data_IF_822448152173
#
_entry.id   IF_822448152173
#
_cell.length_a   1.000
_cell.length_b   1.000
_cell.length_c   1.000
_cell.angle_alpha   90.00
_cell.angle_beta   90.00
_cell.angle_gamma   90.00
#
_symmetry.space_group_name_H-M   'P 1'
#
loop_
_entity.id
_entity.type
_entity.pdbx_description
1 polymer ?
#
# COMPACT_ATOMS: atom_id res chain seq x y z
N UNK A 1 7.76 15.55 7.45
CA UNK A 1 8.90 15.68 6.08
C UNK A 1 8.22 16.48 5.30
N UNK A 2 8.90 17.34 4.55
CA UNK A 2 8.67 18.20 3.39
C UNK A 2 8.44 16.97 2.36
N UNK A 3 7.15 16.75 1.56
CA UNK A 3 6.94 15.75 0.41
C UNK A 3 7.77 16.17 -0.85
N UNK A 4 8.61 17.30 -1.01
CA UNK A 4 8.86 17.72 -2.12
C UNK A 4 10.73 17.38 -2.24
N UNK A 5 11.37 17.85 -1.46
CA UNK A 5 12.32 17.69 -0.80
C UNK A 5 12.90 16.44 0.17
N UNK A 6 11.72 15.81 0.66
CA UNK A 6 12.16 15.07 1.66
C UNK A 6 12.79 14.83 3.07
N UNK A 7 12.89 16.53 3.22
CA UNK A 7 14.05 17.17 4.23
C UNK A 7 12.95 16.31 5.40
N UNK A 8 13.84 16.63 6.63
CA UNK A 8 13.10 16.26 7.68
C UNK A 8 12.71 16.96 8.51
N UNK A 9 11.36 17.42 8.70
CA UNK A 9 10.67 18.65 8.88
C UNK A 9 10.77 18.59 10.78
N UNK A 10 10.72 17.48 11.45
CA UNK A 10 10.50 17.05 12.70
C UNK A 10 9.70 16.46 13.05
N UNK A 11 9.36 16.07 14.67
CA UNK A 11 8.18 15.22 15.17
C UNK A 11 7.01 15.99 14.90
N UNK A 12 5.84 15.57 14.37
CA UNK A 12 4.22 16.59 14.05
C UNK A 12 3.24 15.60 15.80
N UNK A 13 3.02 16.86 16.08
CA UNK A 13 2.11 16.22 17.32
C UNK A 13 0.68 16.61 17.19
N UNK A 14 0.12 16.75 15.94
CA UNK A 14 -1.02 17.97 15.54
C UNK A 14 -0.75 19.49 16.09
N UNK A 15 -0.26 20.53 16.07
CA UNK A 15 0.10 21.19 17.17
C UNK A 15 -0.31 21.30 18.57
N UNK A 16 0.02 20.09 18.83
CA UNK A 16 -0.23 19.94 20.65
C UNK A 16 -1.23 19.34 20.70
N UNK A 17 -1.98 18.45 19.53
CA UNK A 17 -3.10 18.06 20.25
C UNK A 17 -3.22 16.57 20.36
N UNK A 18 -2.18 15.73 20.16
CA UNK A 18 -1.91 14.33 20.45
C UNK A 18 -1.86 14.40 22.20
N UNK A 19 -2.79 13.59 22.76
CA UNK A 19 -2.57 12.85 24.48
C UNK A 19 -2.05 11.98 24.55
N UNK A 20 -1.52 11.06 23.31
CA UNK A 20 -0.74 9.86 23.16
C UNK A 20 0.30 10.23 22.92
N UNK A 21 1.45 9.06 23.42
CA UNK A 21 3.00 8.69 23.58
C UNK A 21 3.53 7.52 22.35
N UNK A 22 2.06 7.65 21.44
CA UNK A 22 2.58 7.05 20.20
C UNK A 22 1.14 7.26 19.06
N UNK A 23 1.77 7.38 18.21
CA UNK A 23 0.69 7.68 16.88
C UNK A 23 1.12 6.27 15.47
N UNK A 24 -0.05 5.62 15.10
CA UNK A 24 0.40 4.29 14.57
C UNK A 24 0.74 4.74 12.99
N UNK A 25 1.59 3.16 12.66
CA UNK A 25 2.18 3.77 11.12
C UNK A 25 0.84 3.17 10.10
N UNK A 26 -0.13 3.28 10.67
CA UNK A 26 -1.58 2.35 9.23
C UNK A 26 -2.87 3.86 9.37
N UNK A 27 -2.64 5.02 9.67
CA UNK A 27 -3.76 6.18 9.71
C UNK A 27 -5.19 5.81 8.04
N UNK A 28 -5.82 6.19 8.11
CA UNK A 28 -7.33 5.27 7.38
C UNK A 28 -7.61 7.20 6.91
N UNK A 29 -7.71 7.38 5.57
CA UNK A 29 -8.51 8.12 5.14
C UNK A 29 -9.94 8.33 4.86
N UNK A 30 -11.37 9.18 5.50
CA UNK A 30 -12.25 8.81 4.85
C UNK A 30 -12.33 9.76 3.48
N UNK A 31 -11.90 9.16 2.16
CA UNK A 31 -12.34 10.23 0.88
C UNK A 31 -13.02 10.79 0.61
N UNK A 32 -14.23 10.71 1.45
CA UNK A 32 -15.82 11.74 1.17
C UNK A 32 -14.93 13.10 1.61
N UNK A 33 -14.83 12.78 2.97
CA UNK A 33 -14.74 14.01 4.15
C UNK A 33 -13.49 14.46 4.25
N UNK A 34 -12.53 14.05 3.63
CA UNK A 34 -10.96 14.27 3.78
C UNK A 34 -10.23 14.06 5.16
N UNK A 35 -10.90 13.33 6.11
CA UNK A 35 -11.14 13.48 7.60
C UNK A 35 -9.95 12.18 7.90
N UNK A 36 -9.09 12.22 8.22
CA UNK A 36 -7.92 10.80 9.07
C UNK A 36 -8.24 10.62 10.50
N UNK A 37 -7.98 9.31 10.10
CA UNK A 37 -8.62 8.47 11.45
C UNK A 37 -6.88 7.82 12.05
N UNK A 38 -6.73 7.63 13.34
CA UNK A 38 -5.77 7.28 13.22
C UNK A 38 -5.32 7.08 14.93
N UNK A 39 -4.66 5.86 15.76
CA UNK A 39 -4.74 5.45 16.76
C UNK A 39 -3.40 5.06 18.15
N UNK A 40 -3.36 5.52 18.66
CA UNK A 40 -1.89 4.78 19.72
C UNK A 40 -2.40 3.81 20.45
N UNK A 41 -1.50 2.56 20.72
CA UNK A 41 -1.21 1.65 21.40
C UNK A 41 -0.40 1.81 22.18
N UNK A 42 -0.31 1.64 23.35
CA UNK A 42 0.52 1.87 24.62
C UNK A 42 0.80 2.90 24.79
N UNK A 43 -0.07 3.94 24.69
CA UNK A 43 -0.75 5.51 24.47
C UNK A 43 -0.50 6.25 25.94
N UNK A 44 0.16 5.47 26.81
CA UNK A 44 0.78 5.89 28.51
C UNK A 44 2.05 5.85 28.44
N UNK A 45 2.96 4.90 27.69
CA UNK A 45 3.85 4.33 27.58
C UNK A 45 3.99 3.25 27.46
N UNK A 46 5.34 2.99 27.38
CA UNK A 46 5.54 1.24 27.15
C UNK A 46 5.38 0.27 28.23
N UNK A 47 4.35 -0.82 27.92
CA UNK A 47 3.97 -1.64 28.18
C UNK A 47 2.55 -1.29 29.34
N UNK A 48 1.90 -0.58 28.54
CA UNK A 48 0.26 0.28 29.20
C UNK A 48 -0.73 -0.60 28.15
N UNK A 49 -1.66 -0.98 28.79
CA UNK A 49 -2.93 -1.44 28.09
C UNK A 49 -3.69 -0.30 27.28
N UNK A 50 -3.13 0.68 27.31
CA UNK A 50 -3.85 2.04 26.84
C UNK A 50 -4.04 2.11 25.39
N UNK A 51 -5.27 1.92 24.90
CA UNK A 51 -5.46 2.72 23.46
C UNK A 51 -5.96 3.43 23.46
N UNK A 52 -5.98 4.75 22.44
CA UNK A 52 -6.65 6.21 22.02
C UNK A 52 -6.66 5.67 20.60
N UNK A 53 -8.06 6.26 20.39
CA UNK A 53 -8.49 6.54 18.83
C UNK A 53 -8.55 8.14 18.58
N UNK A 54 -8.19 8.65 17.12
CA UNK A 54 -8.23 9.82 16.68
C UNK A 54 -9.21 9.88 15.83
N UNK A 55 -10.05 11.51 15.59
CA UNK A 55 -10.11 11.85 14.17
C UNK A 55 -10.05 13.00 13.80
N UNK A 56 -9.58 13.30 13.01
CA UNK A 56 -8.74 14.65 12.27
C UNK A 56 -9.83 15.28 10.96
N UNK A 57 -9.77 16.40 11.00
CA UNK A 57 -10.64 17.06 9.77
C UNK A 57 -9.29 17.07 8.68
N UNK A 58 -9.45 17.85 7.38
CA UNK A 58 -8.90 17.90 6.87
C UNK A 58 -7.73 18.72 6.57
N UNK A 59 -8.19 19.77 7.22
CA UNK A 59 -6.95 20.78 8.13
C UNK A 59 -6.40 20.72 9.32
N UNK A 60 -6.07 19.36 10.08
CA UNK A 60 -5.37 18.57 11.00
C UNK A 60 -5.91 18.61 12.40
N UNK A 61 -7.19 19.39 12.85
CA UNK A 61 -8.16 19.77 13.90
C UNK A 61 -8.28 18.57 14.56
N UNK A 62 -8.18 18.42 15.48
CA UNK A 62 -8.80 17.09 16.00
C UNK A 62 -10.37 16.74 16.39
N UNK A 63 -11.19 16.29 15.90
CA UNK A 63 -12.78 16.24 15.63
C UNK A 63 -12.80 15.17 16.57
N UNK A 64 -12.27 14.22 17.31
CA UNK A 64 -12.91 13.12 17.89
C UNK A 64 -11.84 12.64 18.86
N UNK A 65 -12.07 11.71 20.09
CA UNK A 65 -10.51 11.21 20.69
C UNK A 65 -11.70 10.25 21.37
N UNK A 66 -11.27 8.97 21.83
CA UNK A 66 -11.83 8.05 22.43
C UNK A 66 -10.75 7.31 23.18
N UNK A 67 -10.68 6.82 24.51
CA UNK A 67 -9.77 6.10 25.07
C UNK A 67 -10.44 4.65 25.17
N UNK A 68 -9.68 3.78 25.29
CA UNK A 68 -9.64 2.18 25.65
C UNK A 68 -8.72 1.37 25.86
N UNK A 69 -9.00 0.27 26.60
CA UNK A 69 -8.45 -0.92 26.72
C UNK A 69 -7.64 -2.07 25.15
N UNK A 70 -6.57 -2.79 24.92
CA UNK A 70 -6.18 -3.34 23.57
C UNK A 70 -6.37 -4.62 24.96
N UNK A 71 -6.89 -5.47 23.87
CA UNK A 71 -6.57 -7.45 24.20
C UNK A 71 -5.27 -7.88 23.35
N UNK A 72 -4.60 -8.85 24.35
CA UNK A 72 -3.41 -9.54 23.22
C UNK A 72 -3.97 -10.72 22.56
N UNK A 73 -3.84 -10.87 21.68
CA UNK A 73 -4.35 -12.29 20.83
C UNK A 73 -3.39 -12.70 19.70
N UNK A 74 -3.11 -14.11 19.86
CA UNK A 74 -2.21 -14.62 19.02
C UNK A 74 -2.63 -14.49 17.22
N UNK A 75 -1.75 -14.13 16.77
CA UNK A 75 -1.99 -13.69 15.02
C UNK A 75 -2.29 -15.18 14.28
N UNK A 76 -3.14 -15.24 13.12
CA UNK A 76 -3.07 -16.35 12.36
C UNK A 76 -3.85 -15.43 10.55
N UNK A 77 -2.38 -16.33 10.04
CA UNK A 77 -2.18 -15.33 8.38
C UNK A 77 -3.48 -16.35 7.42
N UNK A 78 -4.80 -15.67 7.45
CA UNK A 78 -5.40 -15.71 6.54
C UNK A 78 -6.11 -14.52 6.10
N UNK A 79 -6.58 -14.04 4.56
CA UNK A 79 -7.70 -13.23 4.06
C UNK A 79 -8.98 -13.20 4.84
N UNK A 80 -9.36 -12.82 5.86
CA UNK A 80 -10.67 -13.17 6.39
C UNK A 80 -11.18 -11.93 6.69
N UNK A 81 -12.76 -12.14 6.77
CA UNK A 81 -13.71 -10.98 7.17
C UNK A 81 -14.39 -11.50 8.67
N UNK A 82 -14.27 -10.59 9.31
CA UNK A 82 -15.03 -10.63 10.32
C UNK A 82 -15.55 -9.89 10.36
N UNK A 83 -17.62 -10.10 10.67
CA UNK A 83 -18.81 -9.34 11.04
C UNK A 83 -19.05 -9.38 12.18
N UNK A 84 -19.23 -7.93 13.24
CA UNK A 84 -19.16 -7.35 14.29
C UNK A 84 -20.76 -6.90 14.31
N UNK A 85 -21.45 -7.38 15.17
CA UNK A 85 -22.69 -6.56 15.22
C UNK A 85 -22.62 -5.72 16.76
N UNK A 86 -22.05 -4.30 16.80
CA UNK A 86 -22.25 -3.67 17.99
C UNK A 86 -23.47 -4.07 18.83
N UNK A 87 -24.96 -4.07 18.74
CA UNK A 87 -25.94 -4.12 18.94
C UNK A 87 -26.12 -5.66 19.83
N UNK A 88 -25.43 -6.66 19.39
CA UNK A 88 -25.39 -8.19 19.99
C UNK A 88 -25.36 -7.89 21.24
N UNK A 89 -26.43 -8.56 21.88
CA UNK A 89 -26.42 -8.69 23.81
C UNK A 89 -25.53 -9.55 23.99
N UNK A 90 -24.55 -10.80 23.24
CA UNK A 90 -23.65 -11.40 23.32
C UNK A 90 -22.48 -11.30 23.11
N UNK A 91 -21.11 -11.45 23.83
CA UNK A 91 -19.85 -11.77 23.19
C UNK A 91 -19.13 -12.53 22.38
N UNK A 92 -19.92 -13.64 22.10
CA UNK A 92 -19.79 -14.67 20.75
C UNK A 92 -19.94 -13.76 19.12
N UNK A 93 -18.92 -14.26 18.71
CA UNK A 93 -18.34 -13.83 17.55
C UNK A 93 -18.66 -15.19 16.16
N UNK A 94 -18.90 -14.46 15.29
CA UNK A 94 -19.22 -15.58 13.71
C UNK A 94 -17.97 -15.84 13.38
N UNK A 95 -17.74 -17.30 13.18
CA UNK A 95 -16.39 -17.51 12.42
C UNK A 95 -16.45 -16.60 11.22
N UNK A 96 -14.82 -16.00 11.31
CA UNK A 96 -14.54 -14.98 10.28
C UNK A 96 -14.77 -16.08 8.56
N UNK A 97 -15.08 -15.09 7.82
CA UNK A 97 -15.67 -15.68 6.33
C UNK A 97 -14.04 -15.73 5.32
N UNK A 98 -13.67 -16.77 5.40
CA UNK A 98 -12.22 -16.51 4.40
C UNK A 98 -12.19 -16.09 2.82
N UNK A 99 -12.35 -14.98 2.91
CA UNK A 99 -11.66 -14.41 0.87
C UNK A 99 -11.44 -15.09 0.24
N UNK A 100 -10.28 -15.51 0.85
CA UNK A 100 -9.40 -16.19 -0.19
C UNK A 100 -8.40 -17.21 0.44
N UNK A 101 -8.03 -18.16 -0.18
CA UNK A 101 -7.45 -19.57 0.23
C UNK A 101 -6.02 -19.30 -0.11
N UNK A 102 -5.45 -18.37 -1.03
CA UNK A 102 -4.34 -17.87 -1.20
C UNK A 102 -3.63 -16.92 -0.34
N UNK A 103 -2.57 -17.36 0.51
CA UNK A 103 -2.01 -16.90 1.14
C UNK A 103 -1.64 -15.35 1.12
N UNK A 104 -1.83 -14.14 1.53
CA UNK A 104 -1.85 -12.37 1.03
C UNK A 104 -1.48 -12.02 2.80
N UNK A 105 -0.37 -11.05 2.51
CA UNK A 105 0.01 -9.82 3.32
C UNK A 105 0.36 -8.72 2.56
N UNK A 106 0.32 -7.51 3.40
CA UNK A 106 0.69 -6.21 3.27
C UNK A 106 -0.51 -5.10 2.09
N UNK A 107 -2.12 -5.99 2.70
CA UNK A 107 -3.33 -5.83 2.23
C UNK A 107 -3.59 -4.16 1.80
N UNK A 108 -4.16 -4.30 0.37
CA UNK A 108 -4.74 -3.13 0.12
C UNK A 108 -5.80 -3.33 -0.81
N UNK A 109 -6.61 -1.99 -1.07
CA UNK A 109 -8.19 -1.49 -1.59
C UNK A 109 -6.94 -0.58 -2.70
N UNK A 110 -8.76 -0.25 -3.28
CA UNK A 110 -8.68 1.00 -3.85
C UNK A 110 -8.86 2.26 -3.07
N UNK A 111 -7.74 3.07 -2.31
CA UNK A 111 -8.10 3.72 -1.22
C UNK A 111 -9.37 4.84 -1.19
N UNK A 112 -9.66 5.38 -2.57
CA UNK A 112 -11.15 6.07 -2.49
C UNK A 112 -12.15 5.38 -1.66
N UNK A 113 -12.53 4.00 -1.55
CA UNK A 113 -13.38 3.22 -1.13
C UNK A 113 -12.87 2.81 0.64
N UNK A 114 -11.71 3.21 1.07
CA UNK A 114 -11.61 3.31 2.32
C UNK A 114 -12.68 3.49 3.21
N UNK A 115 -13.15 2.86 3.89
CA UNK A 115 -14.30 3.30 5.12
C UNK A 115 -15.27 2.46 5.16
N UNK A 116 -15.54 2.51 3.14
CA UNK A 116 -16.70 2.41 2.47
C UNK A 116 -16.81 0.80 2.36
N UNK A 117 -18.18 0.44 2.00
CA UNK A 117 -17.91 -1.11 0.95
C UNK A 117 -17.26 -1.13 -0.19
N UNK A 118 -16.47 -1.79 -0.52
CA UNK A 118 -15.94 -2.27 -1.51
C UNK A 118 -15.68 -3.66 -1.81
N UNK A 119 -14.86 -3.91 -2.99
CA UNK A 119 -15.08 -5.16 -3.86
C UNK A 119 -13.79 -6.11 -4.32
N UNK A 120 -12.91 -5.07 -4.37
CA UNK A 120 -11.24 -5.52 -4.54
C UNK A 120 -10.12 -5.16 -3.70
N UNK A 121 -9.71 -6.35 -3.25
CA UNK A 121 -8.44 -6.24 -2.44
C UNK A 121 -7.14 -6.90 -3.20
N UNK A 122 -6.21 -6.14 -3.29
CA UNK A 122 -5.17 -6.69 -3.34
C UNK A 122 -3.66 -7.06 -2.01
N UNK A 123 -3.04 -7.55 -2.28
CA UNK A 123 -1.88 -8.20 -1.67
C UNK A 123 -0.79 -8.64 -2.04
N UNK A 124 0.56 -8.62 -1.62
CA UNK A 124 1.87 -9.43 -1.42
C UNK A 124 1.32 -10.92 -1.33
N UNK A 125 1.84 -11.89 -2.21
CA UNK A 125 2.02 -13.51 -1.63
C UNK A 125 2.90 -14.03 -1.93
N UNK A 126 3.45 -14.84 -0.72
CA UNK A 126 4.83 -15.28 -0.26
C UNK A 126 5.14 -15.92 -1.71
N UNK A 127 6.79 -16.13 -1.63
CA UNK A 127 7.67 -16.32 -2.35
C UNK A 127 9.12 -16.53 -1.74
N UNK A 128 10.41 -16.94 -2.54
CA UNK A 128 11.47 -17.09 -2.37
C UNK A 128 12.40 -16.05 -1.51
N UNK A 129 12.12 -14.83 -1.70
CA UNK A 129 12.59 -14.08 -1.17
C UNK A 129 11.59 -12.94 -0.18
N UNK A 130 11.16 -13.73 0.59
CA UNK A 130 9.60 -13.04 1.28
C UNK A 130 8.69 -12.69 0.55
N UNK A 131 8.41 -11.72 -0.50
CA UNK A 131 7.09 -11.86 -0.60
C UNK A 131 7.33 -12.04 -2.41
N UNK A 132 6.99 -13.04 -3.33
CA UNK A 132 7.39 -13.40 -4.75
C UNK A 132 6.13 -12.54 -5.82
N UNK A 133 4.80 -12.33 -5.52
CA UNK A 133 3.91 -12.23 -6.39
C UNK A 133 2.99 -11.28 -6.01
N UNK A 134 1.83 -10.53 -6.48
CA UNK A 134 0.51 -9.96 -6.19
C UNK A 134 -0.44 -10.53 -6.33
N UNK A 135 -1.45 -10.94 -5.30
CA UNK A 135 -2.73 -11.63 -5.21
C UNK A 135 -4.07 -9.81 -5.29
N UNK A 136 -4.85 -10.11 -6.53
CA UNK A 136 -5.47 -10.09 -6.49
C UNK A 136 -7.16 -10.48 -5.97
N UNK A 137 -8.15 -9.98 -5.23
CA UNK A 137 -9.48 -10.44 -4.70
C UNK A 137 -10.13 -10.04 -5.32
N UNK A 138 -11.31 -10.36 -5.96
CA UNK A 138 -12.96 -9.85 -5.73
C UNK A 138 -13.34 -10.79 -5.36
N UNK A 139 -13.63 -10.35 -3.98
CA UNK A 139 -14.62 -11.13 -2.73
C UNK A 139 -16.13 -11.13 -3.18
N UNK A 140 -16.67 -10.14 -4.14
CA UNK A 140 -18.00 -10.08 -4.43
C UNK A 140 -18.22 -11.41 -4.83
N UNK A 141 -17.18 -11.68 -5.89
CA UNK A 141 -17.33 -12.94 -6.48
C UNK A 141 -16.68 -14.15 -6.49
N UNK A 142 -15.72 -13.99 -5.50
CA UNK A 142 -14.50 -15.12 -4.56
C UNK A 142 -13.58 -15.22 -5.76
N UNK A 143 -13.07 -14.30 -6.90
CA UNK A 143 -12.51 -14.40 -7.81
C UNK A 143 -10.88 -14.50 -7.28
N UNK A 144 -10.10 -15.47 -6.95
CA UNK A 144 -8.71 -14.35 -6.88
C UNK A 144 -8.13 -14.85 -8.13
N UNK A 145 -6.93 -13.95 -8.51
CA UNK A 145 -5.88 -13.65 -9.28
C UNK A 145 -4.47 -13.67 -8.89
N UNK A 146 -3.73 -14.17 -9.38
CA UNK A 146 -2.31 -14.02 -8.73
C UNK A 146 -1.33 -13.60 -10.36
N UNK A 147 -0.18 -12.71 -10.17
CA UNK A 147 1.47 -12.45 -10.78
C UNK A 147 2.15 -12.79 -9.85
N UNK A 148 3.27 -13.48 -10.18
CA UNK A 148 3.93 -14.18 -10.02
C UNK A 148 5.38 -13.45 -10.62
N UNK A 149 6.22 -13.02 -9.43
CA UNK A 149 7.20 -12.55 -10.26
C UNK A 149 8.55 -13.08 -11.12
N UNK A 150 8.77 -14.53 -10.69
CA UNK A 150 9.46 -15.11 -10.73
C UNK A 150 10.49 -15.97 -10.00
N UNK A 151 11.62 -16.57 -10.12
CA UNK A 151 12.19 -17.19 -9.33
C UNK A 151 13.32 -16.39 -8.77
N UNK A 152 13.96 -16.16 -7.32
CA UNK A 152 14.82 -15.00 -6.93
C UNK A 152 14.38 -13.71 -7.40
N UNK A 153 13.18 -14.00 -7.62
CA UNK A 153 12.32 -11.91 -7.57
C UNK A 153 11.36 -11.92 -6.43
N UNK A 154 12.14 -10.48 -5.58
CA UNK A 154 11.05 -10.62 -4.31
C UNK A 154 10.41 -9.11 -5.46
N UNK A 155 9.50 -9.45 -4.52
CA UNK A 155 8.35 -8.09 -4.29
C UNK A 155 7.85 -7.26 -3.16
N UNK A 156 7.80 -5.87 -3.35
CA UNK A 156 7.04 -5.34 -2.14
C UNK A 156 5.65 -5.04 -2.04
N UNK A 157 4.53 -4.10 -1.01
CA UNK A 157 3.65 -3.63 -1.05
C UNK A 157 3.32 -3.68 -2.49
N UNK A 158 1.96 -4.19 -2.66
CA UNK A 158 1.57 -2.62 -4.00
C UNK A 158 0.76 -2.03 -3.54
N UNK A 159 1.06 -0.94 -4.27
CA UNK A 159 0.01 0.21 -4.55
C UNK A 159 -0.86 0.39 -5.15
N UNK A 160 -2.19 0.39 -5.25
CA UNK A 160 -3.19 1.08 -6.10
C UNK A 160 -3.34 2.66 -6.65
N UNK A 161 -3.26 2.65 -8.11
CA UNK A 161 -3.43 4.09 -8.75
C UNK A 161 -4.79 4.24 -9.70
N UNK A 162 -5.69 5.00 -9.10
CA UNK A 162 -6.34 4.47 -10.14
C UNK A 162 -6.45 5.40 -11.37
N UNK A 163 -7.34 4.57 -12.64
CA UNK A 163 -7.21 5.15 -14.07
C UNK A 163 -6.89 6.34 -14.52
N UNK A 164 -8.69 7.20 -13.35
CA UNK A 164 -8.68 8.09 -13.82
C UNK A 164 -9.43 8.85 -12.57
N UNK A 165 -9.82 10.07 -12.08
CA UNK A 165 -10.35 10.65 -10.74
C UNK A 165 -11.85 9.87 -10.92
N UNK A 166 -12.54 9.46 -11.87
CA UNK A 166 -14.07 9.06 -11.91
C UNK A 166 -14.21 7.27 -12.27
N UNK A 167 -12.45 6.88 -12.55
CA UNK A 167 -12.71 5.22 -12.56
C UNK A 167 -13.48 4.61 -11.74
N UNK A 168 -14.15 3.66 -12.07
CA UNK A 168 -14.67 2.87 -11.21
C UNK A 168 -13.63 2.16 -10.16
N UNK A 169 -14.34 1.37 -9.07
CA UNK A 169 -13.14 0.83 -8.35
C UNK A 169 -12.59 -0.34 -8.34
N UNK A 170 -11.23 -0.11 -8.31
CA UNK A 170 -10.57 -1.38 -9.00
C UNK A 170 -10.27 -0.94 -10.40
N UNK A 171 -10.25 0.09 -10.83
CA UNK A 171 -10.14 0.41 -12.18
C UNK A 171 -8.58 1.03 -12.53
N UNK A 172 -7.69 0.79 -12.40
CA UNK A 172 -6.38 1.09 -12.53
C UNK A 172 -5.14 0.60 -12.55
N UNK A 173 -4.35 0.78 -11.65
CA UNK A 173 -2.92 -0.07 -11.72
C UNK A 173 -2.53 -0.09 -10.50
N UNK A 174 -1.43 -1.62 -10.40
CA UNK A 174 -0.98 -1.44 -9.10
C UNK A 174 0.84 -1.09 -9.31
N UNK A 175 1.32 -0.04 -8.95
CA UNK A 175 2.69 0.09 -8.54
C UNK A 175 3.40 -0.76 -7.48
N UNK A 176 4.38 -1.55 -7.83
CA UNK A 176 5.07 -2.69 -7.13
C UNK A 176 6.50 -2.71 -6.99
N UNK A 177 7.36 -2.24 -6.20
CA UNK A 177 8.61 -2.27 -5.90
C UNK A 177 8.93 -4.28 -6.24
N UNK A 178 10.24 -4.20 -6.98
CA UNK A 178 10.72 -5.45 -7.29
C UNK A 178 12.21 -5.59 -7.07
N UNK A 179 12.73 -6.53 -6.94
CA UNK A 179 13.95 -6.64 -6.36
C UNK A 179 14.54 -8.05 -6.73
N UNK A 180 15.54 -8.24 -7.88
CA UNK A 180 16.02 -8.57 -8.64
C UNK A 180 17.24 -9.54 -7.87
N UNK A 181 17.16 -10.81 -7.44
CA UNK A 181 18.28 -11.40 -6.80
C UNK A 181 18.95 -11.70 -7.68
N UNK A 182 19.43 -12.04 -8.93
CA UNK A 182 20.30 -12.02 -9.68
C UNK A 182 21.60 -10.70 -10.12
N UNK A 183 20.79 -9.90 -10.51
CA UNK A 183 21.31 -8.40 -10.61
C UNK A 183 21.33 -7.76 -9.49
N UNK A 184 20.88 -8.02 -8.21
CA UNK A 184 20.48 -7.23 -7.41
C UNK A 184 20.04 -5.66 -7.25
N UNK A 185 19.81 -5.64 -8.49
CA UNK A 185 19.02 -4.30 -8.88
C UNK A 185 17.58 -4.33 -8.61
N UNK A 186 16.76 -3.02 -8.63
CA UNK A 186 15.32 -2.98 -8.54
C UNK A 186 14.45 -2.45 -9.86
N UNK A 187 13.49 -2.54 -9.39
CA UNK A 187 12.53 -1.82 -10.66
C UNK A 187 11.06 -1.54 -10.44
N UNK A 188 10.48 -0.79 -10.81
CA UNK A 188 8.79 -0.72 -10.19
C UNK A 188 8.02 -1.70 -11.38
N UNK A 189 7.36 -1.95 -11.36
CA UNK A 189 6.26 -2.86 -12.03
C UNK A 189 5.43 -2.20 -12.02
N UNK A 190 4.66 -2.07 -12.84
CA UNK A 190 2.97 -0.95 -12.94
C UNK A 190 1.96 -2.47 -13.66
N UNK A 191 1.06 -2.89 -12.95
CA UNK A 191 0.27 -3.92 -12.98
C UNK A 191 -1.13 -3.24 -13.97
N UNK A 192 -1.60 -3.78 -14.64
CA UNK A 192 -3.18 -3.49 -14.75
C UNK A 192 -3.93 -4.53 -14.20
N UNK A 193 -5.00 -3.74 -13.37
CA UNK A 193 -5.60 -4.47 -12.74
C UNK A 193 -6.82 -5.33 -13.26
N UNK A 194 -7.26 -4.79 -14.61
CA UNK A 194 -8.26 -5.64 -15.25
C UNK A 194 -7.65 -7.17 -15.16
N UNK A 195 -6.60 -7.29 -15.53
CA UNK A 195 -5.77 -8.83 -15.53
C UNK A 195 -4.47 -8.67 -14.85
N UNK A 196 -4.15 -8.66 -14.08
CA UNK A 196 -2.78 -8.57 -13.08
C UNK A 196 -1.77 -9.99 -13.85
N UNK A 197 -2.86 -11.07 -14.14
CA UNK A 197 -1.75 -12.51 -14.62
C UNK A 197 -1.28 -12.27 -16.09
N UNK A 198 -1.26 -11.11 -16.49
CA UNK A 198 -0.85 -10.64 -18.09
C UNK A 198 0.64 -10.49 -16.98
N UNK A 199 1.18 -10.07 -16.12
CA UNK A 199 2.43 -9.50 -16.13
C UNK A 199 2.54 -8.00 -16.13
N UNK A 200 3.49 -7.47 -15.71
CA UNK A 200 3.37 -5.89 -16.14
C UNK A 200 3.41 -5.24 -17.35
N UNK A 201 2.62 -4.03 -17.88
CA UNK A 201 2.35 -3.15 -18.52
C UNK A 201 3.38 -2.57 -18.21
N UNK A 202 3.87 -1.90 -17.88
CA UNK A 202 5.16 -1.07 -17.79
C UNK A 202 6.25 -1.55 -16.57
N UNK A 203 7.54 -1.32 -16.63
CA UNK A 203 8.60 -1.74 -16.03
C UNK A 203 9.41 -0.14 -16.04
N UNK A 204 9.62 0.13 -14.65
CA UNK A 204 11.13 1.43 -14.41
C UNK A 204 12.17 0.77 -14.26
N UNK A 205 13.40 0.37 -14.63
CA UNK A 205 14.27 0.07 -14.38
C UNK A 205 14.97 1.29 -12.99
N UNK A 206 15.32 0.79 -12.00
CA UNK A 206 16.35 1.74 -11.01
C UNK A 206 17.64 1.17 -10.91
N UNK A 207 18.49 1.82 -11.21
CA UNK A 207 19.97 1.61 -11.44
C UNK A 207 20.46 1.54 -10.53
N UNK A 208 20.00 0.91 -8.94
CA UNK A 208 20.49 0.68 -7.75
C UNK A 208 19.73 0.21 -7.26
N UNK A 209 19.93 -0.57 -6.08
CA UNK A 209 19.58 -1.95 -5.08
C UNK A 209 18.77 -1.57 -4.39
N UNK A 210 17.37 -1.85 -3.85
CA UNK A 210 16.10 -1.64 -2.96
C UNK A 210 16.29 -2.23 -1.90
N UNK A 211 16.29 -1.91 -0.73
CA UNK A 211 16.12 -3.00 0.10
C UNK A 211 14.64 -2.59 0.21
N UNK A 212 14.36 -4.16 1.44
CA UNK A 212 12.70 -4.62 1.54
C UNK A 212 12.29 -3.47 2.35
N UNK A 213 11.36 -2.95 1.77
CA UNK A 213 10.44 -1.94 2.16
C UNK A 213 9.33 -2.15 2.96
N UNK A 214 8.79 -1.32 4.01
CA UNK A 214 7.30 -1.55 4.37
C UNK A 214 6.12 -1.21 3.84
N UNK A 215 5.83 -0.18 4.36
CA UNK A 215 4.34 0.40 3.53
C UNK A 215 4.92 1.57 2.42
N UNK A 216 4.04 1.73 1.69
CA UNK A 216 3.81 2.96 0.52
C UNK A 216 2.49 3.64 0.80
N UNK A 217 2.14 4.51 -0.40
CA UNK A 217 1.04 5.27 -0.64
C UNK A 217 1.25 6.10 -1.97
N UNK A 218 0.54 6.31 -2.36
CA UNK A 218 0.40 7.08 -3.94
C UNK A 218 -0.78 8.44 -3.66
N UNK A 219 0.13 9.18 -4.09
CA UNK A 219 -0.39 10.57 -3.86
C UNK A 219 -0.45 11.41 -4.97
N UNK A 220 -1.93 11.70 -5.78
CA UNK A 220 -2.26 12.31 -7.54
C UNK A 220 -1.35 13.51 -7.21
N UNK A 221 -0.29 14.02 -8.35
CA UNK A 221 -0.17 15.15 -8.91
C UNK A 221 -0.86 16.68 -8.12
N UNK A 222 -2.31 16.15 -8.70
CA UNK A 222 -3.53 17.03 -8.44
C UNK A 222 -3.80 17.64 -6.88
N UNK A 223 -2.96 16.46 -5.77
CA UNK A 223 -3.43 16.85 -4.53
C UNK A 223 -2.06 17.84 -3.97
N UNK A 224 -0.99 17.98 -4.87
CA UNK A 224 -0.36 18.79 -4.29
C UNK A 224 -0.76 20.48 -4.46
N UNK A 225 -0.26 21.00 -3.53
CA UNK A 225 -0.46 22.95 -3.73
C UNK A 225 0.52 23.05 -5.02
N UNK A 226 1.96 23.06 -5.21
CA UNK A 226 2.27 23.04 -6.00
C UNK A 226 3.43 21.98 -6.24
N UNK A 227 3.57 21.62 -8.30
CA UNK A 227 4.33 20.81 -8.70
C UNK A 227 5.93 20.93 -8.80
N UNK A 228 6.73 20.45 -7.51
CA UNK A 228 7.83 20.80 -8.22
C UNK A 228 8.29 19.45 -8.33
N UNK A 229 9.45 19.58 -9.46
CA UNK A 229 10.22 18.51 -10.23
C UNK A 229 11.04 17.65 -8.54
N UNK A 230 10.54 16.40 -8.01
CA UNK A 230 10.82 15.38 -7.23
C UNK A 230 12.21 15.52 -7.58
N UNK A 231 12.84 15.45 -8.63
CA UNK A 231 14.63 15.04 -8.92
C UNK A 231 15.15 16.16 -9.60
N UNK A 232 16.14 16.61 -8.70
CA UNK A 232 17.02 17.80 -8.93
C UNK A 232 17.73 17.23 -10.37
N UNK A 233 17.59 17.94 -11.18
CA UNK A 233 18.61 17.27 -12.36
C UNK A 233 19.49 18.56 -12.62
N UNK A 234 20.02 19.58 -11.74
CA UNK A 234 20.96 19.97 -11.84
C UNK A 234 22.54 19.68 -11.62
N UNK A 235 23.04 18.12 -11.62
CA UNK A 235 24.00 17.43 -11.22
C UNK A 235 23.90 17.13 -12.62
N UNK A 236 22.60 16.55 -13.26
CA UNK A 236 22.50 15.57 -14.37
C UNK A 236 22.94 16.23 -15.81
N UNK A 237 24.41 15.52 -16.18
CA UNK A 237 25.16 15.94 -17.18
C UNK A 237 24.70 15.66 -18.06
N UNK A 238 24.43 15.96 -19.47
CA UNK A 238 24.14 15.36 -21.08
C UNK A 238 24.60 13.81 -20.99
N UNK A 239 26.34 13.61 -20.41
CA UNK A 239 27.39 11.83 -20.15
C UNK A 239 26.22 11.01 -19.65
N UNK A 240 25.63 11.52 -18.07
CA UNK A 240 24.99 10.98 -17.14
C UNK A 240 23.38 10.40 -17.76
N UNK A 241 22.71 11.41 -18.25
CA UNK A 241 21.48 11.17 -19.23
C UNK A 241 21.76 10.36 -20.33
N UNK A 242 23.20 10.46 -21.77
CA UNK A 242 23.13 9.57 -22.33
C UNK A 242 23.44 8.02 -22.05
N UNK A 243 24.41 7.77 -20.45
CA UNK A 243 24.58 6.38 -20.03
C UNK A 243 23.80 6.01 -19.81
N UNK A 244 22.69 6.78 -18.31
CA UNK A 244 21.33 6.12 -17.62
C UNK A 244 19.92 6.85 -18.20
N UNK A 245 20.08 7.85 -19.33
CA UNK A 245 18.53 7.78 -19.52
C UNK A 245 18.07 6.74 -20.57
N UNK A 246 16.82 6.33 -19.65
CA UNK A 246 16.24 5.18 -20.51
C UNK A 246 15.65 5.86 -21.49
N UNK A 247 15.24 6.88 -21.93
CA UNK A 247 14.64 7.30 -22.54
C UNK A 247 13.10 7.40 -22.30
N UNK A 248 11.97 7.35 -22.93
CA UNK A 248 10.58 7.29 -22.60
C UNK A 248 9.93 6.11 -22.12
N UNK A 249 9.52 5.59 -21.11
CA UNK A 249 8.68 4.00 -20.55
C UNK A 249 8.71 3.50 -21.67
N UNK A 250 9.19 2.13 -21.55
CA UNK A 250 9.18 1.21 -23.08
C UNK A 250 8.43 0.13 -22.86
N UNK A 251 7.11 0.22 -23.86
CA UNK A 251 6.29 -0.90 -24.05
C UNK A 251 6.80 -2.37 -23.43
N UNK A 252 5.93 -3.06 -22.71
CA UNK A 252 6.36 -4.35 -22.29
C UNK A 252 7.05 -5.27 -23.07
N UNK A 253 6.48 -4.96 -24.43
CA UNK A 253 6.31 -6.20 -24.93
C UNK A 253 7.84 -6.03 -25.96
N UNK A 254 8.53 -4.97 -25.58
CA UNK A 254 10.23 -4.63 -25.86
C UNK A 254 11.22 -5.11 -24.79
N UNK A 255 10.92 -5.79 -23.41
CA UNK A 255 11.51 -6.19 -23.02
C UNK A 255 12.58 -7.79 -23.17
N UNK A 256 13.34 -8.19 -23.29
CA UNK A 256 14.24 -9.03 -23.68
C UNK A 256 13.92 -9.97 -21.55
N UNK A 257 13.11 -11.30 -21.71
CA UNK A 257 13.40 -11.78 -20.82
C UNK A 257 12.29 -11.80 -19.74
N UNK A 258 11.47 -12.27 -20.11
CA UNK A 258 9.82 -12.28 -18.98
C UNK A 258 9.54 -13.92 -18.89
N UNK A 259 9.65 -14.66 -17.84
CA UNK A 259 8.44 -16.46 -17.74
C UNK A 259 7.06 -15.86 -17.23
N UNK A 260 6.42 -16.50 -17.82
CA UNK A 260 4.33 -16.44 -17.61
C UNK A 260 4.70 -18.13 -17.61
N UNK A 261 4.27 -18.58 -16.75
CA UNK A 261 3.35 -19.72 -15.91
C UNK A 261 2.04 -19.23 -15.27
N UNK A 262 0.92 -19.48 -16.44
CA UNK A 262 -0.28 -19.68 -16.05
C UNK A 262 -0.50 -21.06 -14.76
N UNK A 263 -0.83 -21.24 -13.80
CA UNK A 263 -1.34 -22.15 -13.20
C UNK A 263 -2.93 -21.69 -13.05
N UNK A 264 -3.68 -23.37 -13.48
CA UNK A 264 -4.79 -23.28 -13.16
C UNK A 264 -5.57 -24.24 -12.15
#
# INVERSE_FOLDING_TARGET
>A
MDPDTLDTIGIYDFEGQLTSRTFTAHPKFDFATGEMMGYGLEAKGLNSNDLVYYRFNKEGKKVDECWGRHLTAPPQEKFVRFKINPKSPSDEMELPVVLSDIPGEMARNDDRYQTNPYTHAYAATPGDMGFGGILHVNHATGLSKVWRAGDGVGVGEPCFVPRSPDAPEGDGYLVVCVRDGKTTLAHLAILDTEDITRGPVGVIELPFRLREGVHGSWVNASDRKDRQPLVDYSGVTPEILAEFGTGAPKPYDKLPDVPVKIIR
#
